data_IF_931914309509
#
_entry.id   IF_931914309509
#
_cell.length_a   1.000
_cell.length_b   1.000
_cell.length_c   1.000
_cell.angle_alpha   90.00
_cell.angle_beta   90.00
_cell.angle_gamma   90.00
#
_symmetry.space_group_name_H-M   'P 1'
#
loop_
_entity.id
_entity.type
_entity.pdbx_description
1 polymer ?
#
# COMPACT_ATOMS: atom_id res chain seq x y z
N UNK A 1 -4.63 -21.61 -22.26
CA UNK A 1 -4.59 -22.04 -20.19
C UNK A 1 -3.48 -21.99 -19.50
N UNK A 2 -2.16 -21.97 -20.24
CA UNK A 2 -0.87 -21.65 -18.89
C UNK A 2 -0.78 -20.30 -18.03
N UNK A 3 -1.36 -19.42 -19.38
CA UNK A 3 -1.77 -17.71 -19.07
C UNK A 3 -3.10 -17.53 -18.15
N UNK A 4 -3.99 -18.37 -18.34
CA UNK A 4 -5.21 -18.12 -17.42
C UNK A 4 -5.02 -18.08 -16.17
N UNK A 5 -4.51 -19.49 -16.08
CA UNK A 5 -3.97 -20.62 -14.73
C UNK A 5 -3.05 -19.69 -13.96
N UNK A 6 -2.04 -18.71 -14.33
CA UNK A 6 -1.37 -18.46 -13.75
C UNK A 6 -1.83 -16.68 -13.45
N UNK A 7 -2.33 -15.71 -14.54
CA UNK A 7 -3.26 -15.01 -13.81
C UNK A 7 -4.27 -14.61 -13.17
N UNK A 8 -5.08 -15.74 -12.77
CA UNK A 8 -5.73 -16.53 -11.80
C UNK A 8 -5.24 -16.54 -10.31
N UNK A 9 -4.13 -17.34 -10.35
CA UNK A 9 -3.19 -17.75 -8.99
C UNK A 9 -2.54 -16.73 -8.33
N UNK A 10 -1.83 -15.91 -9.30
CA UNK A 10 -1.56 -14.64 -9.01
C UNK A 10 -2.52 -13.60 -8.22
N UNK A 11 -3.05 -13.43 -9.02
CA UNK A 11 -4.05 -12.71 -8.32
C UNK A 11 -4.96 -12.65 -7.05
N UNK A 12 -5.73 -14.23 -7.11
CA UNK A 12 -6.05 -14.88 -5.42
C UNK A 12 -5.14 -14.96 -4.55
N UNK A 13 -3.57 -15.14 -5.17
CA UNK A 13 -3.16 -15.20 -3.78
C UNK A 13 -2.41 -13.89 -3.52
N UNK A 14 -2.51 -12.76 -4.25
CA UNK A 14 -2.54 -11.18 -3.94
C UNK A 14 -3.30 -10.72 -2.97
N UNK A 15 -4.95 -10.93 -3.27
CA UNK A 15 -5.91 -10.75 -2.53
C UNK A 15 -5.93 -11.08 -1.37
N UNK A 16 -4.91 -12.55 -0.63
CA UNK A 16 -5.01 -13.12 0.44
C UNK A 16 -3.83 -12.93 1.08
N UNK A 17 -3.41 -12.19 0.82
CA UNK A 17 -1.97 -10.96 1.72
C UNK A 17 -2.66 -9.61 1.47
N UNK A 18 -3.35 -8.85 0.33
CA UNK A 18 -3.81 -7.58 0.65
C UNK A 18 -4.87 -7.27 1.42
N UNK A 19 -5.69 -8.44 1.46
CA UNK A 19 -7.28 -7.96 2.27
C UNK A 19 -7.10 -8.33 3.77
N UNK A 20 -5.78 -9.10 4.33
CA UNK A 20 -5.79 -9.33 5.61
C UNK A 20 -5.14 -8.04 6.08
N UNK A 21 -4.06 -6.85 5.38
CA UNK A 21 -3.28 -5.89 5.24
C UNK A 21 -4.29 -4.97 5.84
N UNK A 22 -5.60 -4.77 4.96
CA UNK A 22 -6.33 -4.11 5.09
C UNK A 22 -6.85 -4.32 6.85
N UNK A 23 -7.72 -5.41 6.91
CA UNK A 23 -8.10 -5.84 8.58
C UNK A 23 -7.59 -5.24 9.71
N UNK A 24 -5.81 -5.75 9.26
CA UNK A 24 -4.71 -5.33 10.51
C UNK A 24 -4.75 -3.97 10.58
N UNK A 25 -4.52 -2.95 9.81
CA UNK A 25 -4.85 -1.52 9.99
C UNK A 25 -5.92 -0.85 10.24
N UNK A 26 -7.13 -1.55 9.78
CA UNK A 26 -8.35 -1.11 10.09
C UNK A 26 -8.60 -1.53 11.68
N UNK A 27 -7.98 -2.69 12.28
CA UNK A 27 -7.80 -3.02 13.46
C UNK A 27 -7.17 -1.91 14.61
N UNK A 28 -5.98 -1.43 13.78
CA UNK A 28 -5.48 -0.66 14.61
C UNK A 28 -5.56 0.55 14.12
N UNK A 29 -6.37 1.03 13.51
CA UNK A 29 -7.18 2.52 13.20
C UNK A 29 -8.70 2.43 14.49
N UNK A 30 -9.29 1.28 14.77
CA UNK A 30 -10.24 1.38 15.42
C UNK A 30 -9.29 1.23 17.30
N UNK A 31 -8.66 1.30 17.30
CA UNK A 31 -7.70 0.94 18.94
C UNK A 31 -7.05 2.82 19.06
N UNK A 32 -6.49 3.00 17.66
CA UNK A 32 -5.61 4.55 18.00
C UNK A 32 -6.25 5.44 16.68
N UNK A 33 -7.01 6.32 16.43
CA UNK A 33 -7.29 6.83 15.30
C UNK A 33 -6.52 7.78 14.72
N UNK A 34 -5.50 7.23 13.16
CA UNK A 34 -4.58 7.84 13.00
C UNK A 34 -4.65 8.38 11.48
N UNK A 35 -4.80 9.72 10.76
CA UNK A 35 -5.24 9.58 10.00
C UNK A 35 -4.13 9.38 8.73
N UNK A 36 -3.07 8.95 9.22
CA UNK A 36 -1.94 8.04 8.24
C UNK A 36 -2.61 6.73 7.87
N UNK A 37 -2.65 6.16 9.17
CA UNK A 37 -3.19 4.92 9.12
C UNK A 37 -5.15 4.60 8.36
N UNK A 38 -5.66 5.82 8.18
CA UNK A 38 -6.88 5.73 7.71
C UNK A 38 -6.30 5.84 5.95
N UNK A 39 -5.56 6.87 5.37
CA UNK A 39 -5.33 6.71 4.06
C UNK A 39 -4.72 5.65 3.24
N UNK A 40 -3.59 4.60 4.56
CA UNK A 40 -3.23 3.42 4.08
C UNK A 40 -4.38 2.66 3.56
N UNK A 41 -5.34 2.24 4.79
CA UNK A 41 -6.43 1.46 4.53
C UNK A 41 -7.24 2.02 3.29
N UNK A 42 -7.69 2.96 2.75
CA UNK A 42 -8.18 3.76 1.41
C UNK A 42 -7.34 3.12 0.58
N UNK A 43 -5.93 3.45 0.51
CA UNK A 43 -5.28 2.98 -0.51
C UNK A 43 -5.42 1.62 -0.77
N UNK A 44 -5.21 0.49 0.47
CA UNK A 44 -4.83 -0.72 0.34
C UNK A 44 -6.25 -1.31 0.26
N UNK A 45 -7.39 -0.96 0.51
CA UNK A 45 -8.73 -0.94 -0.18
C UNK A 45 -9.39 -1.14 -1.35
N UNK A 46 -8.74 -0.28 -2.17
CA UNK A 46 -8.73 0.39 -3.61
C UNK A 46 -7.89 -0.50 -4.03
N UNK A 47 -6.48 -0.82 -3.97
CA UNK A 47 -6.09 -1.88 -4.78
C UNK A 47 -6.29 -3.20 -4.67
N UNK A 48 -6.81 -3.28 -3.31
CA UNK A 48 -7.57 -4.48 -3.63
C UNK A 48 -8.78 -4.94 -4.29
N UNK A 49 -9.92 -3.49 -4.30
CA UNK A 49 -10.86 -3.59 -5.53
C UNK A 49 -10.04 -3.62 -6.99
N UNK A 50 -8.83 -2.72 -7.18
CA UNK A 50 -8.33 -3.11 -8.35
C UNK A 50 -8.01 -4.18 -8.80
N UNK A 51 -7.07 -5.26 -8.24
CA UNK A 51 -7.09 -6.66 -8.14
C UNK A 51 -7.87 -7.45 -8.62
N UNK A 52 -9.40 -7.16 -7.81
CA UNK A 52 -10.40 -7.97 -8.58
C UNK A 52 -10.94 -7.53 -9.95
N UNK A 53 -10.99 -6.11 -9.82
CA UNK A 53 -11.49 -5.88 -11.10
C UNK A 53 -10.43 -6.51 -12.26
N UNK A 54 -9.07 -5.98 -12.02
CA UNK A 54 -7.99 -6.75 -13.31
C UNK A 54 -8.40 -8.25 -13.33
N UNK A 55 -8.40 -9.20 -12.43
CA UNK A 55 -8.54 -10.21 -12.70
C UNK A 55 -10.24 -10.50 -13.28
N UNK A 56 -11.59 -10.01 -12.77
CA UNK A 56 -12.24 -9.87 -13.59
C UNK A 56 -12.35 -9.67 -14.96
N UNK A 57 -11.63 -8.76 -15.63
CA UNK A 57 -11.26 -8.03 -16.74
C UNK A 57 -10.37 -9.21 -17.91
N UNK A 58 -9.79 -10.27 -16.58
CA UNK A 58 -9.04 -10.59 -17.57
C UNK A 58 -9.74 -12.39 -18.26
N UNK A 59 -10.42 -12.83 -17.31
CA UNK A 59 -11.35 -13.60 -16.93
C UNK A 59 -12.15 -13.48 -18.41
N UNK A 60 -12.71 -12.60 -18.32
CA UNK A 60 -13.62 -11.71 -19.26
C UNK A 60 -12.82 -11.74 -20.85
N UNK A 61 -12.02 -11.60 -20.82
CA UNK A 61 -10.93 -11.72 -22.15
C UNK A 61 -10.17 -12.95 -22.21
N UNK A 62 -10.26 -13.94 -21.25
CA UNK A 62 -9.87 -15.32 -21.65
C UNK A 62 -10.90 -16.28 -22.42
N UNK A 63 -12.12 -16.06 -21.35
CA UNK A 63 -13.32 -16.76 -21.73
C UNK A 63 -14.09 -16.21 -23.41
N UNK A 64 -13.62 -14.81 -23.85
CA UNK A 64 -13.79 -14.64 -25.05
C UNK A 64 -13.24 -15.24 -26.06
N UNK A 65 -11.79 -15.60 -26.25
CA UNK A 65 -10.89 -15.94 -27.02
C UNK A 65 -10.77 -17.47 -27.29
N UNK A 66 -11.48 -18.04 -28.05
CA UNK A 66 -10.95 -19.50 -28.55
C UNK A 66 -9.50 -19.41 -28.99
N UNK A 67 -9.10 -18.48 -29.39
CA UNK A 67 -7.69 -17.73 -30.18
C UNK A 67 -6.90 -18.42 -29.20
N UNK A 68 -6.23 -19.25 -28.82
CA UNK A 68 -4.81 -19.49 -28.01
C UNK A 68 -3.48 -18.98 -28.88
N UNK A 69 -3.71 -18.19 -29.73
CA UNK A 69 -2.75 -17.64 -30.57
C UNK A 69 -2.30 -15.92 -30.45
N UNK A 70 -1.05 -16.11 -29.94
CA UNK A 70 -0.20 -15.03 -29.27
C UNK A 70 0.36 -14.40 -30.50
N UNK A 71 0.05 -13.07 -31.14
CA UNK A 71 -0.29 -12.36 -32.30
C UNK A 71 1.02 -11.06 -31.88
N UNK A 72 2.06 -10.86 -32.74
CA UNK A 72 2.47 -9.66 -33.00
C UNK A 72 1.79 -8.22 -32.74
N UNK A 73 1.95 -7.49 -31.95
CA UNK A 73 1.25 -6.73 -32.10
C UNK A 73 1.31 -5.19 -32.71
N UNK A 74 0.66 -4.40 -33.43
CA UNK A 74 1.37 -3.11 -33.57
C UNK A 74 1.49 -1.85 -32.88
N UNK A 75 2.79 -1.70 -32.88
CA UNK A 75 3.22 -0.09 -31.84
C UNK A 75 2.44 0.91 -31.61
N UNK A 76 1.48 1.65 -32.63
CA UNK A 76 0.61 2.19 -32.67
C UNK A 76 -0.65 2.05 -31.77
N UNK A 77 -0.57 0.66 -31.34
CA UNK A 77 -1.95 0.28 -30.24
C UNK A 77 -1.79 0.26 -29.28
N UNK A 78 -0.38 1.26 -28.29
CA UNK A 78 -0.74 1.86 -27.33
C UNK A 78 -0.41 2.72 -27.12
N UNK A 79 -1.16 3.73 -28.27
CA UNK A 79 -1.61 5.08 -28.46
C UNK A 79 -3.65 4.98 -28.72
N UNK A 80 -3.10 4.01 -29.49
CA UNK A 80 -4.64 3.68 -29.85
C UNK A 80 -5.45 2.44 -28.80
N UNK A 81 -5.84 3.00 -28.05
CA UNK A 81 -6.82 1.76 -26.83
C UNK A 81 -7.48 1.13 -28.06
N UNK A 82 -7.75 -0.07 -28.23
CA UNK A 82 -8.47 -1.15 -29.03
C UNK A 82 -9.48 -2.23 -27.87
N UNK A 83 -10.88 -2.12 -27.85
CA UNK A 83 -11.32 -2.66 -27.19
C UNK A 83 -11.97 -3.19 -27.53
N UNK A 84 -12.66 -4.72 -27.00
CA UNK A 84 -13.12 -5.47 -28.33
C UNK A 84 -14.78 -5.61 -27.99
N UNK A 85 -15.06 -5.06 -26.91
CA UNK A 85 -16.46 -4.85 -26.62
C UNK A 85 -16.71 -3.28 -25.59
N UNK A 86 -18.28 -3.03 -25.58
CA UNK A 86 -18.49 -2.33 -24.72
C UNK A 86 -17.78 -2.35 -23.01
N UNK A 87 -18.36 -3.79 -22.62
CA UNK A 87 -17.94 -4.27 -21.07
C UNK A 87 -16.68 -4.18 -21.21
N UNK A 88 -15.39 -4.37 -22.00
CA UNK A 88 -14.08 -4.47 -21.89
C UNK A 88 -14.14 -2.87 -21.58
N UNK A 89 -14.22 -1.95 -22.43
CA UNK A 89 -13.98 -0.57 -22.04
C UNK A 89 -14.56 0.05 -20.87
N UNK A 90 -16.02 -0.34 -20.58
CA UNK A 90 -16.21 0.23 -19.38
C UNK A 90 -15.38 -0.58 -18.12
N UNK A 91 -14.96 -1.94 -18.21
CA UNK A 91 -14.24 -2.10 -17.45
C UNK A 91 -12.85 -1.91 -16.47
N UNK A 92 -12.16 -1.54 -18.26
CA UNK A 92 -10.71 -0.73 -18.21
C UNK A 92 -11.02 0.76 -17.54
N UNK A 93 -11.79 1.28 -18.11
CA UNK A 93 -12.59 2.65 -17.38
C UNK A 93 -12.80 3.07 -15.85
N UNK A 94 -13.43 1.65 -15.76
CA UNK A 94 -13.42 1.81 -14.08
C UNK A 94 -12.35 1.20 -13.47
N UNK A 95 -11.18 0.36 -14.16
CA UNK A 95 -10.07 -0.34 -13.49
C UNK A 95 -9.21 1.03 -13.45
N UNK A 96 -9.06 2.13 -13.98
CA UNK A 96 -8.16 3.04 -14.69
C UNK A 96 -8.75 4.27 -13.67
N UNK A 97 -10.02 4.96 -13.38
CA UNK A 97 -10.65 5.52 -12.27
C UNK A 97 -9.73 5.21 -10.84
N UNK A 98 -10.44 3.94 -10.46
CA UNK A 98 -9.73 3.12 -8.98
C UNK A 98 -8.52 3.41 -9.31
N UNK A 99 -7.66 3.18 -10.15
CA UNK A 99 -5.97 2.78 -10.15
C UNK A 99 -5.54 4.67 -9.80
N UNK A 100 -6.54 5.77 -10.18
CA UNK A 100 -5.84 6.71 -10.39
C UNK A 100 -6.12 7.42 -8.54
N UNK A 101 -7.25 7.08 -8.22
CA UNK A 101 -7.75 7.03 -6.85
C UNK A 101 -6.77 6.31 -6.13
N UNK A 102 -6.31 5.08 -6.45
CA UNK A 102 -5.53 4.50 -5.10
C UNK A 102 -4.24 5.21 -5.57
N UNK A 103 -3.63 6.00 -6.19
CA UNK A 103 -2.38 6.31 -6.66
C UNK A 103 -2.65 7.91 -6.11
N UNK A 104 -3.64 8.81 -6.04
CA UNK A 104 -4.03 10.00 -5.68
C UNK A 104 -3.57 9.62 -3.97
N UNK A 105 -4.67 8.72 -3.59
CA UNK A 105 -4.33 8.72 -1.81
C UNK A 105 -3.65 8.26 -1.29
N UNK A 106 -2.85 7.36 -1.90
CA UNK A 106 -1.44 6.70 -1.44
C UNK A 106 -0.08 7.76 -1.93
N UNK A 107 -0.09 8.86 -2.86
CA UNK A 107 0.55 9.91 -2.81
C UNK A 107 0.77 10.80 -1.56
N UNK A 108 -0.76 11.75 -1.50
CA UNK A 108 -1.22 12.04 -0.18
C UNK A 108 -1.03 10.98 1.30
N UNK A 109 -0.76 9.86 1.37
CA UNK A 109 -0.24 9.14 2.32
C UNK A 109 1.45 9.53 2.92
N UNK A 110 1.73 8.89 1.42
CA UNK A 110 3.33 9.00 1.17
C UNK A 110 3.61 10.09 1.66
N UNK A 111 3.32 11.72 0.94
CA UNK A 111 3.63 13.05 1.23
C UNK A 111 3.29 13.64 3.01
N UNK A 112 2.29 12.76 3.67
CA UNK A 112 2.39 12.69 5.23
C UNK A 112 3.04 12.32 5.93
N UNK A 113 3.83 10.64 5.58
CA UNK A 113 4.40 10.23 6.17
C UNK A 113 5.52 10.90 6.03
N UNK A 114 5.94 11.34 4.98
CA UNK A 114 7.16 11.96 4.85
C UNK A 114 7.63 13.30 5.44
N UNK A 115 6.28 14.04 5.10
CA UNK A 115 6.13 15.24 6.01
C UNK A 115 6.78 15.47 7.85
N UNK A 116 6.93 14.08 8.27
CA UNK A 116 6.97 14.21 9.22
C UNK A 116 8.23 14.55 9.34
N UNK A 117 9.18 13.87 8.36
CA UNK A 117 10.64 14.28 8.41
C UNK A 117 10.91 15.17 7.42
N UNK A 118 10.09 16.09 7.44
CA UNK A 118 10.71 17.70 6.25
C UNK A 118 11.90 18.36 7.04
N UNK A 119 11.82 18.32 8.60
CA UNK A 119 12.90 19.18 9.08
C UNK A 119 14.42 18.50 8.93
N UNK A 120 14.81 17.44 8.66
CA UNK A 120 15.69 15.99 8.08
C UNK A 120 16.23 16.27 6.87
N UNK A 121 15.01 16.05 6.07
CA UNK A 121 14.90 15.95 4.62
C UNK A 121 15.25 17.78 3.63
N UNK A 122 14.99 18.35 4.41
CA UNK A 122 14.92 19.97 4.07
C UNK A 122 13.66 20.20 2.89
N UNK A 123 13.10 21.61 3.08
CA UNK A 123 12.06 21.92 2.25
C UNK A 123 11.92 21.38 0.38
N UNK A 124 13.44 21.97 -0.03
CA UNK A 124 13.62 21.84 -1.01
C UNK A 124 13.59 20.44 -1.94
N UNK A 125 13.84 19.79 -1.41
CA UNK A 125 14.15 18.35 -1.70
C UNK A 125 13.08 17.47 -1.23
N UNK A 126 12.08 17.65 -0.01
CA UNK A 126 10.57 17.36 0.40
C UNK A 126 10.06 17.85 -1.08
N UNK A 127 9.76 18.87 -1.27
CA UNK A 127 8.61 19.14 -2.07
C UNK A 127 8.98 18.49 -3.80
N UNK A 128 10.45 18.59 -4.75
CA UNK A 128 11.11 17.91 -5.45
C UNK A 128 10.31 16.38 -5.36
N UNK A 129 10.59 15.91 -4.62
CA UNK A 129 10.50 14.78 -4.56
C UNK A 129 9.42 14.32 -4.71
N UNK A 130 8.03 14.49 -3.82
CA UNK A 130 6.75 14.34 -3.94
C UNK A 130 5.88 15.02 -5.34
N UNK A 131 6.78 15.99 -5.99
CA UNK A 131 5.57 16.95 -7.02
C UNK A 131 6.32 16.43 -8.30
N UNK A 132 7.47 15.88 -8.57
CA UNK A 132 7.98 15.96 -9.79
C UNK A 132 7.26 14.20 -10.07
N UNK A 133 7.50 13.27 -9.19
CA UNK A 133 7.16 12.01 -10.01
C UNK A 133 5.38 12.35 -9.75
N UNK A 134 4.85 13.24 -9.22
CA UNK A 134 2.85 13.20 -9.46
C UNK A 134 2.85 13.96 -10.95
N UNK A 135 3.84 14.76 -11.08
CA UNK A 135 3.56 15.31 -12.67
C UNK A 135 3.80 14.23 -13.74
N UNK A 136 4.67 13.75 -13.67
CA UNK A 136 5.19 12.09 -14.73
C UNK A 136 4.05 11.51 -14.24
N UNK A 137 3.79 10.98 -13.57
CA UNK A 137 2.77 9.98 -13.35
C UNK A 137 0.90 10.98 -14.12
N UNK A 138 0.57 11.52 -14.09
CA UNK A 138 -0.41 12.21 -13.80
C UNK A 138 -0.49 12.69 -15.59
N UNK A 139 0.59 12.92 -16.28
CA UNK A 139 0.95 12.92 -18.04
C UNK A 139 0.26 12.32 -18.49
N UNK A 140 0.34 10.89 -18.20
CA UNK A 140 0.15 9.65 -19.15
C UNK A 140 -1.48 9.39 -19.54
N UNK A 141 -2.03 10.44 -18.69
CA UNK A 141 -3.69 10.35 -18.62
C UNK A 141 -4.16 11.49 -19.43
N UNK A 142 -3.34 12.37 -20.12
CA UNK A 142 -3.82 13.46 -20.37
C UNK A 142 -4.89 13.18 -21.73
N UNK A 143 -4.96 12.06 -22.13
CA UNK A 143 -5.59 11.68 -23.23
C UNK A 143 -7.22 11.39 -22.77
N UNK A 144 -7.62 10.75 -21.32
CA UNK A 144 -8.98 11.39 -20.86
C UNK A 144 -8.95 12.55 -20.55
N UNK A 145 -8.07 13.25 -20.23
CA UNK A 145 -8.59 15.15 -20.01
C UNK A 145 -8.98 15.71 -21.11
N UNK A 146 -7.75 15.81 -21.56
CA UNK A 146 -8.23 16.97 -23.01
C UNK A 146 -7.68 16.56 -24.38
N UNK A 147 -7.46 15.11 -24.64
CA UNK A 147 -7.08 15.07 -25.88
C UNK A 147 -6.34 15.77 -26.86
N UNK A 148 -5.45 16.32 -26.18
CA UNK A 148 -4.55 17.38 -26.50
C UNK A 148 -3.55 16.66 -27.87
N UNK A 149 -3.47 15.67 -28.16
CA UNK A 149 -2.23 14.94 -28.76
C UNK A 149 -3.28 14.20 -29.81
N UNK A 150 -4.20 14.59 -30.02
CA UNK A 150 -5.17 13.34 -30.86
C UNK A 150 -4.76 13.63 -32.42
N UNK A 151 -4.72 14.80 -32.93
CA UNK A 151 -4.33 15.40 -34.07
C UNK A 151 -3.24 15.10 -34.71
N UNK A 152 -1.77 14.71 -33.55
CA UNK A 152 -0.62 14.54 -33.99
C UNK A 152 -0.52 12.52 -33.75
N UNK A 153 -0.95 12.15 -33.06
CA UNK A 153 -1.57 10.59 -32.63
C UNK A 153 -1.55 10.37 -34.22
N UNK A 154 -2.85 10.77 -35.23
CA UNK A 154 -3.49 10.84 -36.57
C UNK A 154 -2.42 10.54 -37.26
N UNK A 155 -1.79 11.72 -37.42
CA UNK A 155 -0.40 12.03 -38.71
C UNK A 155 0.52 11.01 -38.20
N UNK A 156 1.22 10.92 -37.39
CA UNK A 156 2.31 10.64 -37.03
C UNK A 156 2.47 9.24 -35.78
N UNK A 157 1.80 8.28 -36.33
CA UNK A 157 1.21 7.03 -34.92
C UNK A 157 2.34 6.79 -34.59
N UNK A 158 3.06 5.94 -35.51
CA UNK A 158 4.33 4.54 -35.02
C UNK A 158 5.47 5.74 -34.74
N UNK A 159 5.63 7.04 -34.67
CA UNK A 159 6.60 8.20 -34.00
C UNK A 159 5.96 8.44 -32.66
N UNK A 160 4.88 8.97 -32.48
CA UNK A 160 4.15 9.58 -31.19
C UNK A 160 4.19 8.27 -30.05
N UNK A 161 4.14 7.07 -30.53
CA UNK A 161 4.27 5.82 -29.94
C UNK A 161 5.06 5.52 -29.44
N UNK A 162 6.46 5.81 -30.04
CA UNK A 162 7.75 5.59 -29.73
C UNK A 162 8.21 6.14 -28.28
N UNK A 163 7.99 7.82 -29.10
CA UNK A 163 8.03 8.97 -28.16
C UNK A 163 7.32 8.81 -27.04
N UNK A 164 6.11 8.78 -27.00
CA UNK A 164 5.04 8.30 -25.84
C UNK A 164 5.72 6.65 -24.95
N UNK A 165 6.09 5.91 -25.48
CA UNK A 165 6.63 4.74 -24.90
C UNK A 165 8.21 4.78 -24.54
N UNK A 166 9.11 5.58 -24.60
CA UNK A 166 9.97 5.71 -24.37
C UNK A 166 10.03 6.84 -22.74
N UNK A 167 8.96 8.00 -23.03
CA UNK A 167 8.92 8.81 -21.82
C UNK A 167 8.20 8.25 -20.88
N UNK A 168 6.95 7.26 -20.86
CA UNK A 168 6.17 7.22 -19.44
C UNK A 168 5.78 5.86 -19.46
N UNK A 169 6.85 4.96 -19.77
CA UNK A 169 6.80 3.53 -19.97
C UNK A 169 7.12 3.25 -17.98
N UNK A 170 7.65 4.55 -17.58
CA UNK A 170 8.59 4.18 -16.50
C UNK A 170 7.49 4.87 -15.82
N UNK A 171 6.30 5.69 -15.56
CA UNK A 171 6.02 6.21 -15.19
C UNK A 171 5.19 5.73 -13.80
N UNK A 172 4.85 4.69 -13.36
CA UNK A 172 4.32 3.77 -12.36
C UNK A 172 5.43 3.20 -12.00
N UNK A 173 6.35 2.70 -12.34
CA UNK A 173 7.62 2.55 -11.24
C UNK A 173 8.36 3.73 -10.60
N UNK A 174 8.47 4.68 -11.29
CA UNK A 174 8.69 6.37 -10.62
C UNK A 174 7.41 6.78 -9.53
N UNK A 175 6.50 5.94 -9.45
CA UNK A 175 5.64 6.03 -8.44
C UNK A 175 5.67 5.66 -7.47
N UNK A 176 5.89 4.33 -8.01
CA UNK A 176 6.04 3.32 -6.85
C UNK A 176 7.18 3.31 -5.94
N UNK A 177 8.27 3.65 -6.70
CA UNK A 177 9.66 4.24 -5.99
C UNK A 177 9.14 5.16 -4.53
N UNK A 178 8.56 6.44 -5.25
CA UNK A 178 8.03 7.00 -4.63
C UNK A 178 7.41 6.87 -2.89
N UNK A 179 7.04 6.19 -3.51
CA UNK A 179 6.07 5.48 -2.14
C UNK A 179 6.43 5.14 -1.32
N UNK A 180 7.52 3.95 -1.58
CA UNK A 180 8.22 3.13 -1.03
C UNK A 180 9.42 3.91 -0.05
N UNK A 181 9.84 5.22 -1.19
CA UNK A 181 11.07 6.13 -0.32
C UNK A 181 10.65 6.61 1.11
N UNK A 182 9.60 6.45 1.36
CA UNK A 182 8.90 7.08 2.80
C UNK A 182 9.59 5.68 3.80
N UNK A 183 9.44 4.52 3.59
CA UNK A 183 9.44 3.25 4.50
C UNK A 183 11.22 3.24 4.61
N UNK A 184 11.86 3.47 3.25
CA UNK A 184 13.08 3.43 3.30
C UNK A 184 13.72 4.51 4.12
N UNK A 185 13.32 5.91 3.97
CA UNK A 185 13.97 7.01 5.09
C UNK A 185 13.30 6.61 6.20
N UNK A 186 12.29 5.62 6.47
CA UNK A 186 12.31 5.61 8.23
C UNK A 186 13.37 4.66 8.64
N UNK A 187 13.19 3.15 7.95
CA UNK A 187 14.43 2.72 7.80
C UNK A 187 15.63 3.61 8.72
N UNK A 188 15.96 4.53 8.01
CA UNK A 188 16.96 4.77 8.39
C UNK A 188 17.20 6.10 9.64
N UNK A 189 15.70 5.90 10.07
CA UNK A 189 15.23 6.71 11.27
C UNK A 189 15.87 5.92 12.47
N UNK A 190 15.44 4.60 12.31
CA UNK A 190 14.58 3.97 13.53
C UNK A 190 16.37 3.47 14.15
N UNK A 191 16.55 3.21 15.21
CA UNK A 191 18.33 3.14 15.23
C UNK A 191 17.87 1.29 15.90
N UNK A 192 16.66 0.71 16.19
CA UNK A 192 16.67 -0.79 16.33
C UNK A 192 16.25 -1.67 15.05
N UNK A 193 17.36 -2.58 14.86
CA UNK A 193 17.40 -3.17 13.83
C UNK A 193 16.37 -4.38 13.03
N UNK A 194 15.36 -4.90 14.01
CA UNK A 194 14.69 -5.85 13.94
C UNK A 194 13.56 -4.75 13.21
N UNK A 195 13.02 -3.46 13.42
CA UNK A 195 12.41 -2.58 13.10
C UNK A 195 12.98 -2.34 11.64
N UNK A 196 14.13 -1.52 11.36
CA UNK A 196 14.79 -1.52 10.11
C UNK A 196 14.69 -2.28 9.40
N UNK A 197 15.13 -3.71 9.21
CA UNK A 197 14.87 -5.03 8.74
C UNK A 197 13.49 -4.96 8.29
N UNK A 198 12.54 -4.92 9.19
CA UNK A 198 10.93 -4.90 8.80
C UNK A 198 10.48 -3.93 7.96
N UNK A 199 11.18 -2.73 8.19
CA UNK A 199 10.51 -1.80 7.07
C UNK A 199 11.12 -1.36 5.93
N UNK A 200 12.55 -1.88 5.73
CA UNK A 200 13.12 -2.21 4.59
C UNK A 200 12.25 -3.56 3.61
N UNK A 201 11.47 -4.60 4.70
CA UNK A 201 10.92 -5.39 3.86
C UNK A 201 9.43 -4.66 3.18
N UNK A 202 9.10 -3.92 4.09
CA UNK A 202 7.64 -2.74 3.33
C UNK A 202 8.20 -1.95 2.42
N UNK A 203 9.07 -1.14 2.22
CA UNK A 203 9.54 -0.90 1.29
C UNK A 203 9.58 -1.46 -0.11
N UNK A 204 10.38 -2.81 -0.03
CA UNK A 204 10.34 -3.41 -1.29
C UNK A 204 9.44 -3.92 -1.54
N UNK A 205 8.02 -4.57 -0.52
CA UNK A 205 6.83 -4.61 -1.08
C UNK A 205 6.22 -3.97 -1.52
N UNK A 206 6.37 -2.70 -0.88
CA UNK A 206 5.46 -1.46 -1.64
C UNK A 206 5.69 -1.43 -3.04
N UNK A 207 7.78 -1.15 -3.74
CA UNK A 207 8.14 -0.62 -4.89
C UNK A 207 7.24 -2.00 -5.24
N UNK A 208 7.11 -3.42 -5.48
CA UNK A 208 6.71 -4.82 -6.08
C UNK A 208 5.41 -3.92 -6.52
N UNK A 209 4.88 -4.30 -5.17
CA UNK A 209 2.99 -4.13 -5.40
C UNK A 209 2.56 -3.09 -6.39
N UNK A 210 2.95 -1.80 -6.22
CA UNK A 210 2.22 -0.66 -7.40
C UNK A 210 3.15 -0.64 -8.57
N UNK A 211 4.53 -1.38 -9.01
CA UNK A 211 5.15 -1.66 -9.91
C UNK A 211 4.39 -2.76 -10.43
N UNK A 212 3.48 -3.83 -9.98
CA UNK A 212 2.98 -5.00 -10.98
C UNK A 212 1.93 -4.76 -10.95
N UNK A 213 0.65 -4.30 -10.31
CA UNK A 213 -0.53 -4.40 -10.45
C UNK A 213 -0.73 -3.27 -11.72
N UNK A 214 -1.20 -4.08 -12.85
CA UNK A 214 -1.36 -3.31 -13.75
C UNK A 214 -2.45 -4.16 -15.13
N UNK A 215 -2.59 -3.47 -16.31
CA UNK A 215 -3.92 -4.48 -17.09
C UNK A 215 -3.29 -4.36 -18.48
N UNK A 216 -2.78 -3.62 -18.65
CA UNK A 216 -2.12 -3.21 -19.98
C UNK A 216 -0.88 -4.24 -20.60
N UNK A 217 -0.14 -4.98 -19.99
CA UNK A 217 0.96 -6.06 -20.48
C UNK A 217 -0.06 -7.38 -21.29
N UNK A 218 -1.26 -7.58 -20.49
CA UNK A 218 -1.84 -8.73 -20.63
C UNK A 218 -3.17 -8.78 -21.47
N UNK A 219 -3.89 -7.32 -21.83
CA UNK A 219 -4.72 -7.04 -22.48
C UNK A 219 -4.67 -7.42 -23.88
N UNK A 220 -3.38 -7.11 -24.60
CA UNK A 220 -3.50 -7.54 -25.84
C UNK A 220 -2.68 -8.72 -26.42
N UNK A 221 -2.53 -9.43 -25.51
CA UNK A 221 -2.05 -10.93 -25.60
C UNK A 221 -0.68 -11.18 -26.87
N UNK A 222 0.16 -10.26 -26.23
CA UNK A 222 1.50 -9.71 -26.91
C UNK A 222 2.19 -11.01 -26.84
N UNK A 223 3.18 -11.20 -27.61
CA UNK A 223 4.25 -12.39 -28.48
C UNK A 223 5.27 -11.18 -28.05
N UNK A 224 6.94 -11.60 -26.66
CA UNK A 224 6.67 -12.42 -25.71
C UNK A 224 5.60 -11.95 -24.30
N UNK A 225 4.91 -13.05 -23.51
CA UNK A 225 4.09 -12.08 -22.41
C UNK A 225 4.81 -11.69 -21.46
N UNK A 226 5.55 -10.77 -21.62
CA UNK A 226 6.31 -10.16 -20.50
C UNK A 226 5.48 -9.70 -18.76
N UNK A 227 4.41 -9.21 -19.42
CA UNK A 227 2.73 -9.26 -18.72
C UNK A 227 2.74 -10.24 -18.00
N UNK A 228 3.11 -11.63 -17.56
CA UNK A 228 3.11 -12.61 -17.09
C UNK A 228 4.25 -12.50 -15.68
N UNK A 229 5.31 -11.76 -15.99
CA UNK A 229 6.42 -11.99 -15.02
C UNK A 229 5.92 -11.08 -14.05
N UNK A 230 5.81 -10.06 -14.43
CA UNK A 230 4.87 -8.65 -13.95
C UNK A 230 3.87 -8.83 -12.86
N UNK A 231 2.97 -9.93 -13.22
CA UNK A 231 1.96 -10.07 -12.10
C UNK A 231 1.97 -10.90 -11.35
N UNK A 232 3.05 -12.00 -12.27
CA UNK A 232 3.73 -13.12 -10.89
C UNK A 232 4.38 -12.29 -9.55
N UNK A 233 4.52 -11.12 -9.88
CA UNK A 233 4.77 -10.36 -8.64
C UNK A 233 3.77 -9.86 -7.47
N UNK A 234 2.82 -9.41 -8.33
CA UNK A 234 1.98 -9.41 -7.62
C UNK A 234 1.54 -9.81 -5.95
N UNK A 235 1.47 -11.41 -5.60
CA UNK A 235 1.70 -11.73 -4.56
C UNK A 235 2.58 -11.51 -3.58
N UNK A 236 3.99 -11.18 -3.96
CA UNK A 236 5.23 -11.53 -3.44
C UNK A 236 5.22 -9.62 -2.85
N UNK A 237 4.84 -8.61 -3.76
CA UNK A 237 4.70 -7.35 -3.19
C UNK A 237 3.41 -7.21 -2.08
N UNK A 238 2.45 -8.09 -2.34
CA UNK A 238 1.47 -7.58 -1.39
C UNK A 238 2.03 -8.65 0.08
N UNK A 239 2.49 -9.81 -0.16
CA UNK A 239 3.11 -10.52 0.70
C UNK A 239 3.90 -9.94 1.58
N UNK A 240 5.21 -8.89 1.27
CA UNK A 240 6.73 -8.82 2.30
C UNK A 240 5.64 -7.41 2.60
N UNK A 241 4.77 -6.72 1.53
CA UNK A 241 4.32 -5.07 2.44
C UNK A 241 3.40 -5.79 3.90
N UNK A 242 2.43 -6.85 3.69
CA UNK A 242 2.32 -7.16 4.90
C UNK A 242 2.85 -7.70 6.07
N UNK A 243 3.70 -8.54 5.81
CA UNK A 243 4.73 -8.89 6.66
C UNK A 243 5.63 -8.06 7.22
N UNK A 244 6.15 -7.18 6.54
CA UNK A 244 6.67 -6.16 6.76
C UNK A 244 6.54 -5.15 7.68
N UNK A 245 4.69 -4.29 7.43
CA UNK A 245 3.98 -3.18 8.16
C UNK A 245 3.90 -4.41 9.49
N UNK A 246 3.79 -5.56 9.60
CA UNK A 246 3.19 -5.97 10.57
C UNK A 246 4.11 -6.52 11.73
N UNK A 247 5.69 -7.11 11.31
CA UNK A 247 6.97 -6.89 11.79
C UNK A 247 6.94 -6.12 12.63
N UNK A 248 7.24 -4.70 11.60
CA UNK A 248 7.17 -3.96 12.14
C UNK A 248 6.70 -2.96 13.60
N UNK A 249 5.11 -3.14 13.68
CA UNK A 249 4.25 -3.20 14.26
C UNK A 249 4.38 -4.07 15.96
N UNK A 250 4.95 -5.35 15.60
CA UNK A 250 5.22 -5.80 16.71
C UNK A 250 6.48 -5.85 17.38
N UNK A 251 7.66 -5.80 16.37
CA UNK A 251 8.50 -5.22 17.23
C UNK A 251 8.53 -4.05 17.90
N UNK A 252 7.88 -2.96 17.51
CA UNK A 252 7.88 -1.57 18.23
C UNK A 252 6.82 -1.93 19.38
N UNK A 253 6.11 -3.07 19.59
CA UNK A 253 5.04 -3.52 20.61
C UNK A 253 5.97 -3.85 21.69
N UNK A 254 6.81 -4.58 21.27
CA UNK A 254 7.53 -5.41 22.36
C UNK A 254 9.01 -4.36 22.68
N UNK A 255 9.46 -3.31 22.03
CA UNK A 255 10.41 -2.86 22.59
C UNK A 255 10.16 -1.37 23.67
N UNK A 256 9.96 -1.60 24.60
CA UNK A 256 9.35 -0.25 25.80
C UNK A 256 10.26 0.80 25.77
N UNK A 257 11.81 0.23 25.54
CA UNK A 257 12.68 1.57 25.25
C UNK A 257 12.19 3.03 24.09
N UNK A 258 12.34 1.90 22.76
CA UNK A 258 11.68 2.40 21.46
C UNK A 258 10.80 3.42 21.68
N UNK A 259 9.57 2.75 22.12
CA UNK A 259 7.94 3.11 22.61
C UNK A 259 8.62 4.79 23.41
N UNK A 260 9.46 4.71 24.30
CA UNK A 260 10.63 6.04 24.80
C UNK A 260 10.54 6.77 23.66
N UNK A 261 11.50 6.51 23.04
CA UNK A 261 12.64 6.88 22.43
C UNK A 261 11.49 7.57 21.05
N UNK A 262 10.35 6.89 21.02
CA UNK A 262 9.07 7.52 19.88
C UNK A 262 8.76 9.01 20.45
N UNK A 263 8.34 9.12 22.20
CA UNK A 263 8.10 10.08 22.79
C UNK A 263 9.11 11.33 23.09
N UNK A 264 10.50 11.03 23.13
CA UNK A 264 11.52 12.37 23.14
C UNK A 264 12.43 12.88 22.50
N UNK A 265 12.53 12.50 21.44
CA UNK A 265 13.75 12.74 20.44
C UNK A 265 13.40 13.23 18.81
N UNK A 266 14.15 13.18 18.25
CA UNK A 266 13.78 13.16 16.86
C UNK A 266 13.09 11.91 15.52
N UNK A 267 13.06 10.67 16.62
CA UNK A 267 12.31 9.76 16.24
C UNK A 267 10.70 10.04 16.45
N UNK A 268 10.60 10.97 17.12
CA UNK A 268 8.93 10.83 18.10
C UNK A 268 7.83 11.58 16.45
N UNK A 269 8.91 11.68 15.15
CA UNK A 269 8.43 11.99 13.70
C UNK A 269 7.50 10.69 13.33
N UNK A 270 7.65 9.45 13.97
CA UNK A 270 7.53 8.66 13.00
C UNK A 270 5.74 8.37 13.69
N UNK A 271 4.84 8.69 13.79
CA UNK A 271 3.55 9.04 13.81
C UNK A 271 3.22 7.57 13.58
N UNK A 272 3.14 7.36 12.33
CA UNK A 272 2.67 5.75 12.05
C UNK A 272 3.19 4.98 12.54
N UNK A 273 4.46 4.58 12.67
CA UNK A 273 5.23 3.31 13.43
C UNK A 273 4.86 3.48 14.93
N UNK A 274 4.79 4.94 15.19
CA UNK A 274 4.08 4.74 17.06
C UNK A 274 2.73 4.18 17.17
N UNK A 275 1.62 4.67 16.43
CA UNK A 275 0.52 4.29 16.66
C UNK A 275 0.40 3.04 16.37
N UNK A 276 0.70 2.55 14.83
CA UNK A 276 0.83 0.82 15.06
C UNK A 276 1.25 -0.35 16.09
N UNK A 277 2.11 0.38 16.88
CA UNK A 277 3.16 -0.79 17.83
C UNK A 277 2.51 0.03 19.07
N UNK A 278 1.25 0.99 19.60
CA UNK A 278 1.22 0.86 20.95
C UNK A 278 -0.51 0.44 20.63
N UNK A 279 -0.99 0.68 18.96
CA UNK A 279 -2.38 -0.30 19.31
C UNK A 279 -1.94 -1.84 18.87
N UNK A 280 -1.16 -1.98 18.43
CA UNK A 280 -0.77 -3.58 18.60
C UNK A 280 -0.67 -4.36 19.70
N UNK A 281 0.14 -3.59 21.07
CA UNK A 281 0.70 -3.98 22.05
C UNK A 281 -0.50 -3.46 22.88
N UNK A 282 -1.45 -2.78 23.07
CA UNK A 282 -2.58 -2.76 23.51
C UNK A 282 -3.50 -3.81 23.18
N UNK A 283 -3.43 -4.70 21.80
CA UNK A 283 -4.48 -5.92 21.42
C UNK A 283 -3.33 -6.88 22.55
N UNK A 284 -2.15 -7.03 22.43
CA UNK A 284 -1.37 -8.10 22.94
C UNK A 284 -2.00 -8.27 24.47
N UNK A 285 -1.97 -7.07 25.37
CA UNK A 285 -2.75 -6.92 26.22
C UNK A 285 -4.10 -7.28 26.68
N UNK A 286 -4.80 -7.04 25.96
CA UNK A 286 -5.90 -7.13 26.17
C UNK A 286 -6.22 -8.74 26.05
N UNK A 287 -5.31 -9.75 24.85
CA UNK A 287 -4.97 -10.97 24.72
C UNK A 287 -4.86 -11.52 25.87
N UNK A 288 -3.71 -11.00 26.42
CA UNK A 288 -2.98 -12.00 27.49
C UNK A 288 -4.01 -11.72 28.61
N UNK A 289 -4.54 -10.47 29.05
CA UNK A 289 -5.33 -10.63 30.13
C UNK A 289 -6.58 -11.54 30.32
N UNK A 290 -6.97 -11.56 28.86
CA UNK A 290 -8.66 -13.02 28.95
C UNK A 290 -7.87 -14.36 28.72
N UNK A 291 -6.62 -14.64 28.17
CA UNK A 291 -6.26 -15.88 28.78
C UNK A 291 -5.81 -16.12 30.17
N UNK A 292 -5.43 -15.01 30.81
CA UNK A 292 -5.13 -15.30 32.33
C UNK A 292 -6.54 -15.35 33.41
N UNK A 293 -7.51 -14.51 32.74
CA UNK A 293 -8.96 -14.90 33.00
C UNK A 293 -9.73 -16.03 32.55
N UNK A 294 -9.76 -16.36 31.57
CA UNK A 294 -9.64 -18.05 30.94
C UNK A 294 -9.18 -19.09 32.55
N UNK A 295 -7.91 -18.74 32.54
CA UNK A 295 -6.83 -19.76 33.70
C UNK A 295 -7.47 -19.74 35.19
N UNK A 296 -8.11 -18.29 34.78
CA UNK A 296 -8.32 -17.98 36.65
C UNK A 296 -9.70 -17.86 37.28
N UNK A 297 -10.32 -18.75 36.95
CA UNK A 297 -11.93 -18.97 37.41
C UNK A 297 -12.22 -18.40 38.38
N UNK A 298 -11.59 -17.90 39.61
CA UNK A 298 -11.69 -17.40 40.85
C UNK A 298 -11.51 -16.28 41.00
N UNK A 299 -11.08 -15.40 39.74
CA UNK A 299 -11.01 -14.26 39.85
C UNK A 299 -12.63 -13.11 40.46
N UNK A 300 -13.00 -12.94 41.34
CA UNK A 300 -13.69 -12.34 42.29
C UNK A 300 -14.79 -11.95 40.87
N UNK A 301 -15.96 -12.05 40.67
CA UNK A 301 -16.64 -11.92 39.34
C UNK A 301 -17.50 -10.19 39.63
N UNK A 302 -16.64 -9.35 40.30
CA UNK A 302 -17.33 -7.88 40.51
C UNK A 302 -17.50 -6.86 39.66
N UNK A 303 -16.79 -7.46 38.44
CA UNK A 303 -16.86 -6.42 37.37
C UNK A 303 -17.22 -6.83 35.75
N UNK A 304 -17.91 -6.57 35.20
CA UNK A 304 -18.10 -6.88 33.81
C UNK A 304 -16.85 -6.85 33.21
N UNK A 305 -16.51 -7.83 33.01
CA UNK A 305 -15.24 -7.84 31.97
C UNK A 305 -15.64 -8.38 30.40
N UNK A 306 -17.11 -7.56 29.44
CA UNK A 306 -17.19 -7.38 28.29
C UNK A 306 -15.55 -6.92 27.59
N UNK A 307 -15.21 -7.25 26.48
CA UNK A 307 -14.45 -6.89 25.44
C UNK A 307 -13.76 -5.02 25.77
N UNK A 308 -14.91 -4.67 25.59
CA UNK A 308 -15.42 -2.99 26.01
C UNK A 308 -14.61 -2.61 27.30
N UNK A 309 -14.93 -3.11 28.22
CA UNK A 309 -14.33 -2.94 29.77
C UNK A 309 -13.05 -3.34 29.76
N UNK A 310 -12.49 -4.58 29.33
CA UNK A 310 -11.65 -4.28 29.51
C UNK A 310 -10.48 -3.79 28.52
N UNK A 311 -10.59 -3.05 27.32
CA UNK A 311 -9.92 -2.72 26.33
C UNK A 311 -9.97 -0.93 27.58
N UNK A 312 -11.05 -0.88 28.32
CA UNK A 312 -11.27 1.03 28.79
C UNK A 312 -10.40 0.32 29.71
N UNK A 313 -10.35 -0.29 30.98
CA UNK A 313 -9.21 -1.00 32.23
C UNK A 313 -7.53 -0.73 31.67
N UNK A 314 -6.91 -1.66 30.68
CA UNK A 314 -6.60 -1.65 29.83
C UNK A 314 -5.50 -0.25 29.49
N UNK A 315 -6.43 0.81 28.75
CA UNK A 315 -5.98 2.05 28.57
C UNK A 315 -6.30 3.41 29.74
N UNK A 316 -6.87 3.04 30.42
CA UNK A 316 -6.95 3.42 31.88
C UNK A 316 -5.45 3.37 33.08
N UNK A 317 -5.43 2.19 32.95
CA UNK A 317 -4.01 1.68 33.41
C UNK A 317 -2.81 2.13 33.06
N UNK A 318 -2.82 2.43 31.35
CA UNK A 318 -1.70 2.69 30.93
C UNK A 318 -1.63 4.34 30.73
N UNK A 319 -2.83 5.38 30.67
CA UNK A 319 -3.45 6.60 31.60
C UNK A 319 -1.95 7.06 32.37
N UNK A 320 -3.06 6.18 33.49
CA UNK A 320 -2.27 6.43 35.01
C UNK A 320 -0.84 6.02 35.42
N UNK A 321 -0.45 5.03 34.40
CA UNK A 321 1.00 4.97 34.48
C UNK A 321 1.59 5.86 33.82
N UNK A 322 1.26 6.09 32.73
CA UNK A 322 1.72 7.50 31.38
C UNK A 322 1.90 8.50 32.95
N UNK A 323 0.75 9.29 33.63
CA UNK A 323 0.65 9.86 33.87
C UNK A 323 1.51 10.09 35.96
N UNK A 324 1.54 8.99 36.64
CA UNK A 324 2.73 8.86 37.59
C UNK A 324 3.99 9.19 37.07
N UNK A 325 4.39 8.39 35.32
CA UNK A 325 5.89 8.43 34.75
C UNK A 325 5.93 10.22 34.99
N UNK A 326 5.36 10.86 34.62
CA UNK A 326 5.28 12.66 34.37
C UNK A 326 5.32 12.96 35.62
N UNK A 327 4.53 12.93 36.78
CA UNK A 327 4.34 13.68 37.92
C UNK A 327 6.06 13.19 38.33
N UNK A 328 6.90 11.98 38.36
CA UNK A 328 7.97 11.89 38.78
C UNK A 328 9.13 12.64 38.34
N UNK A 329 8.97 12.85 36.83
CA UNK A 329 10.13 13.88 36.44
C UNK A 329 9.73 14.68 36.77
N UNK A 330 8.62 15.67 37.21
CA UNK A 330 8.39 17.24 37.84
C UNK A 330 9.15 17.27 39.37
N UNK A 331 9.15 16.27 39.75
CA UNK A 331 9.83 16.45 41.11
C UNK A 331 11.42 16.17 41.63
N UNK A 332 12.04 15.97 39.89
CA UNK A 332 13.58 15.57 39.90
C UNK A 332 13.82 17.29 38.97
#
# INVERSE_FOLDING_TARGET
MLLHIVTFISHVSALVFAIPLVFILAKWFKSRRNYIILLYIITFSLVSTNIVISLTYYENIFLRSNASEIRPYRISSYVTAFYSTPADESLSTVYNVIFILSFLVIWIATMAMLNQYKYRLGKIRYYALTIIPLIYFIFPFHTYFANLLSPFVLDFPIAVSVIYTILFSASKQVGAFLFSLSFLIASTVVPNDSVKKSLLISCIGMTILFSSVEITPLQYKVSPPYGLITEAFIPLGAFLLLVGIFTSAVNVSQDGKLRRDFRKSAIAQLNLLRTIGIAQMEKELVKNFKLVEKRSPNLERTQDYSEENVKQIVHEVLQELKQKDFRKREQS
#
